data_IF_879838304982
#
_entry.id   IF_879838304982
#
_cell.length_a   1.000
_cell.length_b   1.000
_cell.length_c   1.000
_cell.angle_alpha   90.00
_cell.angle_beta   90.00
_cell.angle_gamma   90.00
#
_symmetry.space_group_name_H-M   'P 1'
#
loop_
_entity.id
_entity.type
_entity.pdbx_description
1 polymer ?
#
# COMPACT_ATOMS: atom_id res chain seq x y z
N UNK A 1 10.12 -12.58 31.84
CA UNK A 1 8.94 -13.59 30.81
C UNK A 1 8.38 -12.88 30.28
N UNK A 2 8.49 -11.81 28.77
CA UNK A 2 7.02 -11.40 28.32
C UNK A 2 6.61 -12.19 27.72
N UNK A 3 5.00 -12.40 27.87
CA UNK A 3 4.23 -13.07 27.06
C UNK A 3 4.03 -12.16 25.76
N UNK A 4 4.10 -13.18 24.81
CA UNK A 4 4.12 -12.37 23.41
C UNK A 4 2.62 -11.64 22.97
N UNK A 5 2.67 -10.61 23.52
CA UNK A 5 0.78 -9.67 23.30
C UNK A 5 0.99 -9.55 21.90
N UNK A 6 0.07 -9.94 21.75
CA UNK A 6 -1.37 -9.58 20.19
C UNK A 6 -0.70 -8.23 19.75
N UNK A 7 -1.03 -8.35 18.25
CA UNK A 7 -1.11 -6.54 18.12
C UNK A 7 -1.73 -5.96 18.54
N UNK A 8 -3.23 -6.44 18.62
CA UNK A 8 -4.33 -5.69 19.16
C UNK A 8 -4.12 -5.54 20.43
N UNK A 9 -3.70 -6.30 21.51
CA UNK A 9 -3.36 -5.89 22.63
C UNK A 9 -2.54 -4.58 22.98
N UNK A 10 -1.55 -5.06 21.77
CA UNK A 10 -0.46 -3.35 22.19
C UNK A 10 -1.30 -2.58 21.48
N UNK A 11 -2.03 -2.49 20.13
CA UNK A 11 -3.41 -1.53 19.84
C UNK A 11 -3.34 -0.57 21.09
N UNK A 12 -4.30 -1.66 21.58
CA UNK A 12 -5.03 -0.93 22.89
C UNK A 12 -4.56 -0.72 24.15
N UNK A 13 -2.58 -1.01 24.12
CA UNK A 13 -1.91 -0.40 24.58
C UNK A 13 -1.71 1.13 24.66
N UNK A 14 -1.33 1.31 23.37
CA UNK A 14 -0.80 2.84 22.60
C UNK A 14 -1.84 3.54 22.75
N UNK A 15 -3.67 3.39 22.54
CA UNK A 15 -4.71 3.97 22.72
C UNK A 15 -4.47 4.63 24.08
N UNK A 16 -3.98 4.29 25.19
CA UNK A 16 -4.19 4.57 26.79
C UNK A 16 -3.04 5.85 26.72
N UNK A 17 -2.52 5.74 25.77
CA UNK A 17 -0.89 7.23 25.75
C UNK A 17 -0.50 7.16 27.11
N UNK A 18 -0.39 6.57 27.60
CA UNK A 18 0.37 6.25 29.06
C UNK A 18 1.92 5.66 28.65
N UNK A 19 3.19 5.44 29.70
CA UNK A 19 4.47 4.74 29.37
C UNK A 19 4.00 3.77 28.99
N UNK A 20 3.34 2.79 29.26
CA UNK A 20 2.96 1.58 28.66
C UNK A 20 2.40 1.14 27.09
N UNK A 21 1.96 2.11 26.79
CA UNK A 21 1.63 2.74 25.63
C UNK A 21 2.66 2.85 24.83
N UNK A 22 3.63 3.73 25.15
CA UNK A 22 5.24 4.15 24.42
C UNK A 22 5.70 2.53 24.63
N UNK A 23 5.98 1.88 25.17
CA UNK A 23 6.61 0.28 24.87
C UNK A 23 5.65 -0.60 24.42
N UNK A 24 4.29 0.01 24.13
CA UNK A 24 3.73 -1.12 23.22
C UNK A 24 4.05 -0.82 22.00
N UNK A 25 4.11 1.13 21.68
CA UNK A 25 4.24 1.24 20.40
C UNK A 25 5.57 0.60 20.06
N UNK A 26 6.84 0.97 20.90
CA UNK A 26 8.12 0.47 20.21
C UNK A 26 8.39 -1.23 19.73
N UNK A 27 7.11 -1.97 20.78
CA UNK A 27 7.30 -3.50 20.33
C UNK A 27 6.61 -3.33 19.10
N UNK A 28 5.54 -2.74 18.58
CA UNK A 28 4.75 -2.47 17.48
C UNK A 28 5.60 -2.06 15.98
N UNK A 29 6.61 -0.98 16.86
CA UNK A 29 7.83 -0.79 15.77
C UNK A 29 8.70 -1.86 15.41
N UNK A 30 9.34 -2.21 16.84
CA UNK A 30 10.28 -3.40 15.93
C UNK A 30 9.64 -5.09 15.59
N UNK A 31 8.40 -5.34 15.72
CA UNK A 31 7.70 -6.45 14.48
C UNK A 31 7.09 -5.74 13.39
N UNK A 32 6.96 -4.44 12.92
CA UNK A 32 6.57 -4.31 11.47
C UNK A 32 7.27 -3.28 10.84
N UNK A 33 8.62 -2.71 11.70
CA UNK A 33 9.09 -1.55 10.60
C UNK A 33 9.93 -1.98 9.39
N UNK A 34 10.25 -3.75 10.05
CA UNK A 34 11.11 -4.24 8.35
C UNK A 34 10.27 -4.24 7.30
N UNK A 35 9.17 -5.11 7.09
CA UNK A 35 8.40 -5.17 6.18
C UNK A 35 8.06 -3.81 6.33
N UNK A 36 7.54 -3.00 6.54
CA UNK A 36 7.08 -2.16 5.77
C UNK A 36 7.88 -0.98 5.39
N UNK A 37 9.17 -0.69 6.02
CA UNK A 37 10.42 -0.45 5.04
C UNK A 37 10.33 -1.24 3.61
N UNK A 38 10.31 -2.37 3.49
CA UNK A 38 10.71 -3.01 2.53
C UNK A 38 9.71 -2.91 1.59
N UNK A 39 8.47 -3.28 2.16
CA UNK A 39 6.96 -2.98 1.11
C UNK A 39 7.16 -1.24 0.68
N UNK A 40 7.11 -0.35 1.15
CA UNK A 40 7.46 1.09 1.17
C UNK A 40 8.44 1.57 -0.01
N UNK A 41 9.74 0.91 0.31
CA UNK A 41 10.83 0.73 -0.76
C UNK A 41 10.44 0.07 -1.98
N UNK A 42 9.62 -0.40 -2.45
CA UNK A 42 9.72 -1.01 -3.75
C UNK A 42 8.34 -0.18 -4.07
N UNK A 43 7.83 1.00 -3.52
CA UNK A 43 6.90 1.96 -4.40
C UNK A 43 7.80 2.95 -4.26
N UNK A 44 8.80 3.42 -3.38
CA UNK A 44 9.39 4.52 -4.04
C UNK A 44 10.92 4.73 -3.80
N UNK A 45 11.50 4.84 -4.96
CA UNK A 45 13.18 4.56 -5.04
C UNK A 45 13.64 5.79 -4.18
N UNK A 46 13.52 6.91 -3.36
CA UNK A 46 13.81 7.70 -2.53
C UNK A 46 14.11 6.62 -0.79
N UNK A 47 14.76 6.35 -0.39
CA UNK A 47 15.03 5.94 0.31
C UNK A 47 14.80 6.74 1.77
N UNK A 48 14.82 8.34 1.55
CA UNK A 48 15.01 9.22 2.90
C UNK A 48 13.13 8.96 3.01
N UNK A 49 12.21 9.36 1.76
CA UNK A 49 10.76 9.55 1.67
C UNK A 49 10.77 8.20 2.37
N UNK A 50 11.02 7.31 2.18
CA UNK A 50 10.80 5.97 2.75
C UNK A 50 10.51 5.82 3.85
N UNK A 51 12.03 6.60 5.02
CA UNK A 51 12.30 6.60 6.34
C UNK A 51 11.26 7.53 6.90
N UNK A 52 11.05 8.81 6.55
CA UNK A 52 10.37 9.90 6.64
C UNK A 52 8.15 9.03 6.65
N UNK A 53 7.86 8.10 5.71
CA UNK A 53 6.98 8.09 5.34
C UNK A 53 6.58 6.57 6.97
N UNK A 54 7.70 5.71 7.05
CA UNK A 54 7.95 4.62 7.70
C UNK A 54 7.55 5.47 9.53
N UNK A 55 7.77 6.78 9.82
CA UNK A 55 7.92 7.47 11.05
C UNK A 55 6.47 8.10 11.16
N UNK A 56 6.49 8.48 9.97
CA UNK A 56 4.96 9.04 9.94
C UNK A 56 3.59 8.06 10.39
N UNK A 57 3.93 6.76 10.11
CA UNK A 57 3.02 6.17 9.81
C UNK A 57 3.02 5.61 10.95
N UNK A 58 4.17 5.58 12.07
CA UNK A 58 4.26 5.47 13.48
C UNK A 58 3.56 6.43 14.12
N UNK A 59 3.75 7.45 14.14
CA UNK A 59 3.20 8.85 15.02
C UNK A 59 1.79 8.58 14.79
N UNK A 60 1.35 8.26 13.82
CA UNK A 60 -0.38 8.18 13.10
C UNK A 60 -0.85 7.12 14.01
N UNK A 61 -0.07 5.90 14.40
CA UNK A 61 -0.60 4.74 15.22
C UNK A 61 -0.77 5.23 16.08
N UNK A 62 0.44 6.27 16.95
CA UNK A 62 0.73 6.66 18.05
C UNK A 62 -0.95 7.39 18.46
N UNK A 63 -1.37 8.33 17.71
CA UNK A 63 -2.67 9.29 17.75
C UNK A 63 -3.88 8.30 17.10
N UNK A 64 -3.97 7.51 16.83
CA UNK A 64 -4.82 7.11 15.84
C UNK A 64 -5.46 5.49 16.45
N UNK A 65 -4.16 4.81 17.48
CA UNK A 65 -4.70 3.40 17.59
C UNK A 65 -6.29 3.29 18.38
N UNK A 66 -6.44 4.01 18.93
CA UNK A 66 -7.85 3.72 19.43
C UNK A 66 -9.02 3.59 18.48
N UNK A 67 -8.72 4.28 17.30
CA UNK A 67 -9.73 3.42 16.00
C UNK A 67 -9.75 2.25 15.73
N UNK A 68 -8.81 1.36 15.58
CA UNK A 68 -8.45 0.49 15.23
C UNK A 68 -9.56 -0.58 15.77
N UNK A 69 -10.76 -1.25 14.88
CA UNK A 69 -11.74 -1.89 15.41
C UNK A 69 -11.62 -3.32 15.57
N UNK A 70 -10.79 -3.77 15.68
CA UNK A 70 -10.04 -5.50 15.18
C UNK A 70 -9.81 -5.69 13.98
N UNK A 71 -9.25 -7.20 13.75
CA UNK A 71 -8.80 -7.41 12.69
C UNK A 71 -7.27 -7.47 12.67
N UNK A 72 -6.48 -8.04 11.33
CA UNK A 72 -4.65 -7.95 11.98
C UNK A 72 -4.39 -6.67 11.26
N UNK A 73 -3.58 -6.03 12.51
CA UNK A 73 -2.79 -4.75 12.75
C UNK A 73 -2.02 -4.23 11.32
N UNK A 74 -1.71 -5.85 10.78
CA UNK A 74 -0.24 -5.13 9.50
C UNK A 74 -1.21 -4.83 8.60
N UNK A 75 -2.68 -5.46 8.23
CA UNK A 75 -3.50 -4.49 7.58
C UNK A 75 -4.00 -2.81 7.45
N UNK A 76 -4.03 -2.53 8.66
CA UNK A 76 -4.38 -1.17 9.30
C UNK A 76 -3.25 -0.45 9.44
N UNK A 77 -2.45 -1.03 9.86
CA UNK A 77 -0.71 -0.39 9.15
C UNK A 77 0.01 0.33 8.18
N UNK A 78 -0.10 -0.97 7.33
CA UNK A 78 -0.21 -0.84 5.63
C UNK A 78 -0.79 0.53 5.13
N UNK A 79 -2.22 0.33 5.68
CA UNK A 79 -2.84 1.14 4.56
C UNK A 79 -2.62 2.59 5.59
N UNK A 80 -2.37 2.67 6.41
CA UNK A 80 -1.96 4.15 7.17
C UNK A 80 -0.27 4.25 6.19
N UNK A 81 0.22 3.50 6.31
CA UNK A 81 1.64 3.65 5.67
C UNK A 81 1.71 4.15 3.80
N UNK A 82 0.84 3.37 3.13
CA UNK A 82 0.33 4.06 2.00
C UNK A 82 -0.35 4.86 2.01
N UNK A 83 -1.13 5.47 2.47
CA UNK A 83 -1.61 6.49 2.06
C UNK A 83 -0.73 7.71 2.63
N UNK A 84 0.43 7.88 3.97
CA UNK A 84 1.15 8.63 4.19
C UNK A 84 2.11 8.82 3.19
N UNK A 85 2.70 7.86 2.32
CA UNK A 85 3.23 7.26 0.82
C UNK A 85 3.04 8.13 -0.48
N UNK A 86 1.26 7.95 -0.55
CA UNK A 86 0.63 9.22 -1.35
C UNK A 86 1.10 10.54 -1.30
N UNK A 87 0.30 10.96 0.18
CA UNK A 87 0.90 12.29 0.62
C UNK A 87 2.49 12.78 0.72
N UNK A 88 2.80 12.33 1.10
CA UNK A 88 4.90 12.48 0.75
C UNK A 88 4.77 12.66 -0.78
N UNK A 89 4.40 11.77 -1.67
CA UNK A 89 5.18 11.84 -2.96
C UNK A 89 3.68 13.14 -3.47
N UNK A 90 3.18 13.14 -3.17
CA UNK A 90 2.73 14.62 -3.90
C UNK A 90 3.17 15.82 -3.32
N UNK A 91 3.37 16.31 -2.32
CA UNK A 91 4.07 17.11 -1.48
C UNK A 91 5.15 17.54 -2.62
N UNK A 92 6.10 16.27 -2.51
CA UNK A 92 7.44 16.30 -3.42
C UNK A 92 7.31 16.49 -4.80
N UNK A 93 6.05 16.05 -5.10
CA UNK A 93 6.18 16.60 -6.78
C UNK A 93 5.46 17.77 -7.01
N UNK A 94 4.37 18.34 -6.38
CA UNK A 94 4.42 19.76 -6.11
C UNK A 94 5.63 20.78 -6.07
N UNK A 95 6.45 20.52 -4.76
CA UNK A 95 7.55 21.13 -4.76
C UNK A 95 8.84 20.88 -6.09
N UNK A 96 8.48 19.95 -6.73
CA UNK A 96 9.56 19.70 -8.14
C UNK A 96 9.03 21.08 -8.78
N UNK A 97 7.86 20.89 -9.21
CA UNK A 97 6.94 21.60 -10.36
C UNK A 97 7.11 23.32 -10.17
N UNK A 98 6.76 23.82 -8.67
CA UNK A 98 7.03 24.93 -8.65
C UNK A 98 8.62 25.34 -8.64
N UNK A 99 9.43 24.33 -8.13
CA UNK A 99 10.85 24.76 -8.50
C UNK A 99 11.52 25.06 -9.84
N UNK A 100 10.88 23.84 -10.60
CA UNK A 100 10.98 23.90 -12.16
C UNK A 100 10.66 24.64 -13.25
N UNK A 101 9.35 25.07 -12.65
CA UNK A 101 8.50 26.06 -13.65
C UNK A 101 7.95 25.48 -15.34
N UNK A 102 7.88 23.62 -14.69
CA UNK A 102 7.27 23.54 -16.42
C UNK A 102 6.05 22.82 -15.91
N UNK A 103 5.03 23.39 -16.77
CA UNK A 103 4.05 22.70 -17.22
C UNK A 103 4.05 21.93 -18.02
N UNK A 104 3.66 20.17 -17.28
CA UNK A 104 3.75 18.60 -18.08
C UNK A 104 4.94 17.92 -17.31
N UNK A 105 5.42 18.25 -16.65
CA UNK A 105 5.99 17.36 -15.59
C UNK A 105 5.40 16.40 -14.98
N UNK A 106 4.99 15.32 -15.83
CA UNK A 106 4.32 14.27 -14.66
C UNK A 106 5.33 13.12 -13.71
N UNK A 107 5.48 13.36 -12.76
CA UNK A 107 6.01 12.48 -11.78
C UNK A 107 6.01 11.33 -12.57
N UNK A 108 7.27 10.56 -12.53
CA UNK A 108 7.73 9.35 -12.85
C UNK A 108 6.76 8.10 -12.18
N UNK A 109 5.86 7.70 -12.96
CA UNK A 109 4.41 6.52 -12.12
C UNK A 109 5.74 5.66 -11.40
N UNK A 110 5.13 5.67 -10.09
CA UNK A 110 6.06 4.88 -9.75
C UNK A 110 5.97 3.19 -10.19
N UNK A 111 6.36 3.34 -11.22
CA UNK A 111 6.45 2.13 -12.37
C UNK A 111 7.63 0.91 -10.80
N UNK A 112 6.92 -0.37 -11.48
CA UNK A 112 7.84 -1.25 -10.04
C UNK A 112 9.20 -1.66 -11.09
N UNK A 113 10.21 -1.78 -10.59
CA UNK A 113 11.40 -2.11 -10.68
C UNK A 113 11.17 -3.29 -12.09
N UNK A 114 12.63 -3.49 -13.17
CA UNK A 114 12.68 -4.97 -13.59
C UNK A 114 12.77 -6.30 -12.13
N UNK A 115 13.55 -5.79 -11.51
CA UNK A 115 13.65 -6.63 -10.53
C UNK A 115 12.17 -6.93 -9.66
N UNK A 116 11.54 -6.19 -9.15
CA UNK A 116 10.37 -6.63 -8.86
C UNK A 116 9.30 -7.10 -9.90
N UNK A 117 9.42 -7.01 -10.74
CA UNK A 117 8.34 -7.68 -12.13
C UNK A 117 8.70 -9.05 -11.69
N UNK A 118 10.10 -9.17 -11.93
CA UNK A 118 10.50 -10.57 -12.09
C UNK A 118 9.82 -11.68 -10.04
N UNK A 119 10.43 -11.38 -9.26
CA UNK A 119 9.89 -11.04 -8.11
C UNK A 119 8.71 -11.37 -7.83
N UNK A 120 7.76 -10.14 -8.74
CA UNK A 120 6.16 -10.58 -8.46
C UNK A 120 5.51 -12.16 -9.12
N UNK A 121 6.76 -12.26 -10.70
CA UNK A 121 5.60 -13.44 -11.15
C UNK A 121 6.64 -14.74 -10.62
N UNK A 122 7.51 -14.68 -9.99
CA UNK A 122 8.10 -15.73 -8.67
C UNK A 122 6.85 -16.31 -8.10
N UNK A 123 6.33 -14.71 -7.06
CA UNK A 123 5.27 -14.90 -5.92
C UNK A 123 4.12 -15.18 -6.26
N UNK A 124 3.49 -14.55 -7.33
CA UNK A 124 2.21 -14.63 -7.79
C UNK A 124 1.84 -15.27 -8.91
N UNK A 125 2.95 -15.90 -9.87
CA UNK A 125 2.72 -16.85 -10.60
C UNK A 125 1.26 -17.13 -11.73
N UNK A 126 0.34 -17.25 -11.79
CA UNK A 126 -0.29 -17.07 -12.63
C UNK A 126 -1.23 -15.79 -12.46
N UNK A 127 -1.43 -15.00 -10.87
CA UNK A 127 -1.84 -14.04 -10.58
C UNK A 127 -1.08 -12.75 -11.45
N UNK A 128 0.20 -12.94 -11.25
CA UNK A 128 1.25 -11.72 -12.11
C UNK A 128 0.91 -11.72 -13.70
N UNK A 129 0.77 -13.37 -14.51
CA UNK A 129 0.87 -13.14 -16.04
C UNK A 129 -0.84 -12.52 -15.72
N UNK A 130 -1.87 -12.89 -15.36
CA UNK A 130 -2.63 -12.50 -15.46
C UNK A 130 -3.55 -11.35 -15.38
N UNK A 131 -2.47 -10.21 -14.30
CA UNK A 131 -2.24 -8.77 -14.02
C UNK A 131 -1.54 -7.98 -15.69
N UNK A 132 -0.25 -8.60 -15.98
CA UNK A 132 -0.04 -8.39 -17.09
C UNK A 132 -0.84 -8.14 -18.59
N UNK A 133 -1.99 -9.07 -18.56
CA UNK A 133 -2.64 -8.93 -19.71
C UNK A 133 -4.02 -7.70 -19.51
N UNK A 134 -4.01 -7.36 -18.34
CA UNK A 134 -5.09 -6.22 -18.28
C UNK A 134 -4.62 -4.76 -18.12
N UNK A 135 -5.27 -3.51 -18.85
CA UNK A 135 -4.73 -2.44 -19.05
C UNK A 135 -3.87 -1.70 -17.80
N UNK A 136 -2.98 -0.97 -18.02
CA UNK A 136 -2.13 -0.11 -17.03
C UNK A 136 -3.17 0.49 -16.16
N UNK A 137 -3.88 1.41 -16.61
CA UNK A 137 -5.16 1.95 -15.84
C UNK A 137 -5.93 1.39 -14.87
N UNK A 138 -6.40 -0.01 -15.65
CA UNK A 138 -7.06 -1.13 -14.77
C UNK A 138 -6.05 -1.74 -13.56
N UNK A 139 -4.79 -1.81 -14.16
CA UNK A 139 -4.25 -2.55 -12.98
C UNK A 139 -3.83 -1.71 -12.05
N UNK A 140 -3.30 -0.24 -12.08
CA UNK A 140 -3.12 0.88 -11.12
C UNK A 140 -4.25 0.87 -10.40
N UNK A 141 -6.05 1.11 -10.78
CA UNK A 141 -6.86 0.82 -9.75
C UNK A 141 -6.64 -0.38 -8.75
N UNK A 142 -6.75 -1.72 -9.53
CA UNK A 142 -6.97 -2.62 -8.77
C UNK A 142 -5.50 -2.57 -7.93
N UNK A 143 -4.87 -2.25 -8.42
CA UNK A 143 -3.05 -2.13 -6.73
C UNK A 143 -3.59 -1.37 -6.17
N UNK A 144 -4.02 -0.28 -6.33
CA UNK A 144 -4.72 0.83 -5.03
C UNK A 144 -5.25 0.33 -4.09
N UNK A 145 -7.04 -0.27 -4.43
CA UNK A 145 -7.72 -0.72 -4.23
C UNK A 145 -7.71 -2.22 -3.41
N UNK A 146 -6.99 -2.72 -3.86
CA UNK A 146 -6.73 -4.28 -3.32
C UNK A 146 -5.81 -4.47 -3.00
N UNK A 147 -4.29 -3.96 -3.21
CA UNK A 147 -3.15 -4.48 -2.54
C UNK A 147 -2.47 -3.63 -1.81
N UNK A 148 -2.83 -2.15 -2.03
CA UNK A 148 -2.81 -0.81 -0.98
C UNK A 148 -4.32 -0.67 -0.23
N UNK A 149 -4.81 -1.63 -0.17
CA UNK A 149 -6.04 -1.21 0.37
C UNK A 149 -6.49 0.23 0.86
N UNK A 150 -6.38 1.39 -0.18
CA UNK A 150 -7.09 2.17 -0.58
C UNK A 150 -8.55 2.97 -0.98
N UNK A 151 -9.29 3.82 -0.37
CA UNK A 151 -10.87 3.84 -0.30
C UNK A 151 -10.83 4.34 -1.71
N UNK A 152 -12.07 4.36 -2.35
CA UNK A 152 -11.90 4.62 -3.61
C UNK A 152 -11.75 6.29 -3.43
N UNK A 153 -11.91 7.13 -2.70
CA UNK A 153 -11.47 8.63 -2.65
C UNK A 153 -10.19 8.70 -2.82
N UNK A 154 -9.22 7.95 -2.50
CA UNK A 154 -8.16 8.22 -2.34
C UNK A 154 -7.17 7.64 -3.10
N UNK A 155 -7.91 6.49 -3.80
CA UNK A 155 -7.10 6.50 -5.33
C UNK A 155 -7.74 6.79 -6.30
N UNK A 156 -8.46 7.68 -6.34
CA UNK A 156 -8.97 8.92 -7.08
C UNK A 156 -8.22 10.10 -7.17
N UNK A 157 -7.55 10.03 -5.75
CA UNK A 157 -6.85 11.22 -6.03
C UNK A 157 -5.29 10.88 -6.12
N UNK A 158 -4.85 9.88 -5.70
CA UNK A 158 -3.61 9.06 -6.31
C UNK A 158 -3.80 9.52 -7.69
N UNK A 159 -4.47 8.60 -8.08
CA UNK A 159 -4.61 8.40 -9.76
C UNK A 159 -4.55 9.77 -10.60
N UNK A 160 -5.18 10.98 -9.91
CA UNK A 160 -5.99 12.06 -10.46
C UNK A 160 -7.16 11.72 -11.69
N UNK A 161 -8.07 10.98 -10.97
CA UNK A 161 -9.48 10.61 -11.90
C UNK A 161 -10.20 10.39 -10.65
N UNK A 162 -11.23 11.21 -11.48
CA UNK A 162 -12.78 11.18 -10.73
C UNK A 162 -12.87 9.56 -10.30
N UNK A 163 -13.49 9.75 -8.81
CA UNK A 163 -14.20 8.65 -7.88
C UNK A 163 -14.86 7.94 -8.91
N UNK A 164 -16.26 8.69 -9.73
CA UNK A 164 -16.87 7.44 -10.05
C UNK A 164 -15.52 6.71 -11.69
N UNK A 165 -14.60 7.23 -12.35
CA UNK A 165 -14.11 6.46 -12.42
C UNK A 165 -13.27 5.83 -11.99
N UNK A 166 -12.61 5.74 -10.64
CA UNK A 166 -12.14 4.23 -9.89
C UNK A 166 -12.77 3.91 -9.64
N UNK A 167 -14.74 4.30 -9.45
CA UNK A 167 -15.55 2.83 -8.81
C UNK A 167 -15.72 1.84 -10.50
N UNK A 168 -15.74 2.00 -11.35
CA UNK A 168 -15.98 1.79 -13.17
C UNK A 168 -15.02 0.96 -13.41
N UNK A 169 -13.70 1.46 -13.48
CA UNK A 169 -11.79 0.93 -13.76
C UNK A 169 -12.17 -0.46 -12.77
N UNK A 170 -12.55 0.16 -11.14
CA UNK A 170 -12.32 -1.10 -10.14
C UNK A 170 -13.37 -2.67 -10.80
N UNK A 171 -14.06 -2.21 -11.04
CA UNK A 171 -15.46 -3.22 -11.45
C UNK A 171 -14.64 -4.18 -13.30
N UNK A 172 -14.63 -2.79 -13.17
CA UNK A 172 -14.03 -3.88 -14.92
C UNK A 172 -12.70 -4.30 -15.12
N UNK A 173 -11.36 -3.78 -13.71
CA UNK A 173 -10.19 -4.72 -13.54
C UNK A 173 -10.67 -6.22 -13.16
N UNK A 174 -11.71 -6.61 -12.09
CA UNK A 174 -11.87 -7.48 -11.14
C UNK A 174 -12.29 -8.53 -12.53
N UNK A 175 -13.16 -7.96 -13.27
CA UNK A 175 -13.92 -8.84 -14.58
C UNK A 175 -13.04 -9.22 -15.49
N UNK A 176 -11.89 -8.16 -15.89
CA UNK A 176 -10.85 -8.82 -17.12
C UNK A 176 -9.51 -9.52 -16.13
N UNK A 177 -9.17 -9.31 -15.06
CA UNK A 177 -8.71 -10.19 -14.13
C UNK A 177 -8.70 -11.90 -14.02
N UNK A 178 -10.20 -11.39 -13.81
CA UNK A 178 -10.74 -13.13 -13.38
C UNK A 178 -10.95 -13.75 -15.33
N UNK A 179 -11.27 -13.25 -16.28
CA UNK A 179 -11.41 -13.67 -17.39
C UNK A 179 -9.66 -14.05 -18.10
N UNK A 180 -9.26 -13.35 -16.92
CA UNK A 180 -7.18 -13.56 -17.63
C UNK A 180 -6.76 -14.87 -16.85
N UNK A 181 -6.94 -15.15 -15.60
CA UNK A 181 -6.85 -16.04 -14.82
C UNK A 181 -7.20 -17.36 -15.19
N UNK A 182 -9.02 -17.16 -15.78
CA UNK A 182 -9.66 -18.63 -16.32
C UNK A 182 -9.20 -19.31 -17.88
N UNK A 183 -8.34 -18.01 -18.49
CA UNK A 183 -7.27 -18.39 -19.78
C UNK A 183 -5.92 -18.77 -19.32
N UNK A 184 -5.13 -18.54 -17.97
CA UNK A 184 -4.13 -19.11 -17.32
C UNK A 184 -4.74 -20.18 -16.75
N UNK A 185 -5.32 -20.72 -15.93
CA UNK A 185 -5.80 -21.93 -15.45
C UNK A 185 -6.30 -22.91 -16.65
N UNK A 186 -5.00 -23.73 -17.57
CA UNK A 186 -6.01 -24.81 -18.42
C UNK A 186 -6.50 -25.91 -17.51
N UNK A 187 -8.01 -26.03 -17.72
CA UNK A 187 -8.58 -27.34 -17.86
C UNK A 187 -7.79 -28.29 -17.62
N UNK A 188 -7.13 -28.11 -16.02
CA UNK A 188 -6.21 -29.37 -15.26
C UNK A 188 -6.92 -29.53 -14.18
N UNK A 189 -7.76 -30.98 -14.62
CA UNK A 189 -8.80 -31.41 -13.21
C UNK A 189 -9.92 -32.63 -13.44
N UNK A 190 -9.47 -33.53 -14.82
CA UNK A 190 -9.78 -35.20 -14.48
C UNK A 190 -8.84 -35.82 -14.38
N UNK A 191 -8.90 -36.51 -13.06
CA UNK A 191 -8.55 -37.70 -12.76
C UNK A 191 -9.30 -37.91 -11.36
#
# INVERSE_FOLDING_TARGET
MGGDRDDAALLRAVARGDAAGAEALAELYDRHSGWLLARLGRRCADPETVREVLQDTFVTVWRSAGTHRGGEAGGWLWVIAARRLVDAVRVRSRAERAAYGRPGYEPPAVAPSAEERVLAGLEYGDVGAALDRISPELRDVLRATVVDGLTTRETARLLDIPEGTVKTRAMRARKELRAALERIAPLGGTV
#
